data_IF_944997792185
#
_entry.id   IF_944997792185
#
_cell.length_a   1.000
_cell.length_b   1.000
_cell.length_c   1.000
_cell.angle_alpha   90.00
_cell.angle_beta   90.00
_cell.angle_gamma   90.00
#
_symmetry.space_group_name_H-M   'P 1'
#
loop_
_entity.id
_entity.type
_entity.pdbx_description
1 polymer ?
#
# COMPACT_ATOMS: atom_id res chain seq x y z
N UNK A 1 33.46 24.36 4.23
CA UNK A 1 33.77 23.62 5.62
C UNK A 1 34.69 22.38 5.51
N UNK A 2 35.91 22.93 5.56
CA UNK A 2 37.10 21.80 4.94
C UNK A 2 37.97 21.69 6.33
N UNK A 3 38.97 20.49 6.49
CA UNK A 3 39.90 20.70 7.58
C UNK A 3 40.98 21.37 7.36
N UNK A 4 41.49 21.84 8.35
CA UNK A 4 43.26 22.58 8.44
C UNK A 4 43.92 21.86 7.65
N UNK A 5 45.27 22.06 6.99
CA UNK A 5 46.38 21.16 6.98
C UNK A 5 46.96 20.23 8.35
N UNK A 6 46.92 20.61 9.02
CA UNK A 6 47.06 20.03 10.09
C UNK A 6 46.77 19.18 10.69
N UNK A 7 45.14 19.35 10.67
CA UNK A 7 44.41 18.04 10.56
C UNK A 7 43.90 17.15 10.00
N UNK A 8 44.20 17.32 8.67
CA UNK A 8 44.09 16.32 7.36
C UNK A 8 45.93 15.28 8.04
N UNK A 9 46.76 16.11 8.27
CA UNK A 9 48.30 14.93 8.82
C UNK A 9 47.70 13.51 9.90
N UNK A 10 46.05 14.04 10.87
CA UNK A 10 45.72 12.75 11.53
C UNK A 10 44.60 12.12 10.71
N UNK A 11 45.21 10.79 10.57
CA UNK A 11 44.28 10.36 9.66
C UNK A 11 42.43 9.70 10.53
N UNK A 12 42.91 9.75 11.61
CA UNK A 12 41.55 8.73 12.91
C UNK A 12 41.17 9.96 13.31
N UNK A 13 41.45 11.36 13.10
CA UNK A 13 40.50 12.94 13.24
C UNK A 13 39.85 12.78 11.87
N UNK A 14 40.58 12.81 10.96
CA UNK A 14 40.13 13.25 9.56
C UNK A 14 38.45 12.04 9.54
N UNK A 15 39.43 10.93 9.28
CA UNK A 15 38.12 9.92 9.54
C UNK A 15 36.93 10.01 10.46
N UNK A 16 36.87 10.24 12.05
CA UNK A 16 35.68 10.84 12.51
C UNK A 16 35.21 11.82 11.63
N UNK A 17 35.97 12.89 12.02
CA UNK A 17 35.51 14.16 11.06
C UNK A 17 34.20 14.28 9.79
N UNK A 18 34.57 13.39 9.05
CA UNK A 18 33.96 13.30 7.86
C UNK A 18 32.95 11.91 7.72
N UNK A 19 33.26 10.86 9.05
CA UNK A 19 31.99 10.20 9.32
C UNK A 19 30.92 11.12 10.03
N UNK A 20 31.66 11.84 10.97
CA UNK A 20 30.29 12.61 11.33
C UNK A 20 29.71 13.47 10.71
N UNK A 21 30.02 13.85 9.33
CA UNK A 21 29.45 15.10 8.71
C UNK A 21 28.73 14.21 7.81
N UNK A 22 28.91 12.85 7.64
CA UNK A 22 27.88 12.50 6.67
C UNK A 22 27.02 11.58 7.78
N UNK A 23 27.29 11.57 8.71
CA UNK A 23 25.56 10.69 9.49
C UNK A 23 24.85 12.06 10.63
N UNK A 24 25.59 13.17 10.42
CA UNK A 24 24.71 14.33 10.95
C UNK A 24 24.77 15.24 10.44
N UNK A 25 23.68 14.92 9.28
CA UNK A 25 23.11 15.75 8.33
C UNK A 25 22.65 17.60 8.78
N UNK A 26 23.34 18.07 10.19
CA UNK A 26 22.27 18.76 10.53
C UNK A 26 23.27 19.60 11.50
N UNK A 27 24.48 20.40 11.09
CA UNK A 27 25.74 20.95 11.83
C UNK A 27 24.98 22.28 11.68
N UNK A 28 25.15 23.51 12.26
CA UNK A 28 24.45 24.51 12.50
C UNK A 28 23.21 25.12 12.18
N UNK A 29 22.76 26.36 12.35
CA UNK A 29 23.59 27.24 12.96
C UNK A 29 22.48 28.16 14.09
N UNK A 30 22.42 28.88 15.21
CA UNK A 30 22.07 30.37 15.76
C UNK A 30 21.28 30.93 15.47
N UNK A 31 20.11 29.63 15.63
CA UNK A 31 18.37 30.62 15.86
C UNK A 31 17.62 29.96 16.83
N UNK A 32 17.13 30.49 17.79
CA UNK A 32 16.26 30.06 19.01
C UNK A 32 14.73 29.72 18.08
N UNK A 33 15.36 28.68 17.86
CA UNK A 33 14.04 27.55 16.98
C UNK A 33 13.76 26.57 18.36
N UNK A 34 12.82 26.38 18.92
CA UNK A 34 12.67 25.68 20.45
C UNK A 34 12.47 24.16 19.20
N UNK A 35 13.85 23.79 20.01
CA UNK A 35 13.82 22.27 19.60
C UNK A 35 12.23 21.61 19.55
N UNK A 36 11.57 21.24 18.67
CA UNK A 36 10.59 19.73 18.42
C UNK A 36 11.53 18.69 18.97
N UNK A 37 12.12 18.47 20.36
CA UNK A 37 12.15 17.16 21.08
C UNK A 37 12.02 16.29 20.10
N UNK A 38 12.48 15.35 19.18
CA UNK A 38 12.55 13.84 19.36
C UNK A 38 12.15 13.36 18.22
N UNK A 39 12.54 13.97 16.49
CA UNK A 39 12.40 13.29 15.33
C UNK A 39 13.72 13.22 14.90
N UNK A 40 14.37 12.09 15.22
CA UNK A 40 16.01 11.84 14.58
C UNK A 40 15.40 11.81 12.79
N UNK A 41 16.38 11.88 11.78
CA UNK A 41 16.12 11.56 10.45
C UNK A 41 15.64 10.00 10.32
N UNK A 42 16.17 9.09 11.26
CA UNK A 42 15.73 7.90 11.19
C UNK A 42 14.60 7.61 11.34
N UNK A 43 13.86 8.95 11.77
CA UNK A 43 12.57 8.70 12.06
C UNK A 43 11.44 8.59 10.61
N UNK A 44 12.05 10.10 10.04
CA UNK A 44 11.66 10.68 9.05
C UNK A 44 12.15 9.49 7.91
N UNK A 45 12.58 8.71 7.84
CA UNK A 45 13.22 7.60 6.88
C UNK A 45 12.12 6.35 7.13
N UNK A 46 11.98 6.27 8.00
CA UNK A 46 10.74 5.16 8.70
C UNK A 46 9.52 5.54 8.53
N UNK A 47 8.82 6.45 8.62
CA UNK A 47 7.75 7.55 8.17
C UNK A 47 7.68 7.88 6.24
N UNK A 48 8.45 7.82 6.27
CA UNK A 48 8.37 7.81 4.53
C UNK A 48 8.55 5.94 3.81
N UNK A 49 9.58 5.32 4.25
CA UNK A 49 8.84 3.85 3.59
C UNK A 49 7.74 3.52 4.21
N UNK A 50 7.26 3.74 5.44
CA UNK A 50 5.80 3.06 5.68
C UNK A 50 4.47 4.30 4.92
N UNK A 51 4.56 5.03 4.28
CA UNK A 51 3.69 6.09 3.41
C UNK A 51 4.38 5.06 2.09
N UNK A 52 5.39 4.52 1.40
CA UNK A 52 5.70 4.09 0.51
C UNK A 52 5.16 2.62 0.42
N UNK A 53 5.17 1.82 1.49
CA UNK A 53 4.32 0.60 1.64
C UNK A 53 3.20 0.45 1.73
N UNK A 54 2.46 1.36 2.21
CA UNK A 54 1.22 1.43 2.31
C UNK A 54 0.70 2.09 1.07
N UNK A 55 1.23 2.74 0.26
CA UNK A 55 1.09 3.02 -1.23
C UNK A 55 0.76 1.45 -2.06
N UNK A 56 1.68 1.16 -2.02
CA UNK A 56 2.10 -0.14 -2.74
C UNK A 56 0.89 -0.83 -2.58
N UNK A 57 0.41 -0.86 -1.06
CA UNK A 57 -0.78 -1.80 -0.93
C UNK A 57 -1.87 -1.40 -1.14
N UNK A 58 -2.09 -0.50 -1.22
CA UNK A 58 -3.47 0.54 -1.86
C UNK A 58 -3.20 0.43 -3.72
N UNK A 59 -2.17 0.26 -4.33
CA UNK A 59 -2.22 0.41 -6.00
C UNK A 59 -2.45 -1.37 -6.37
N UNK A 60 -1.60 -2.27 -4.84
CA UNK A 60 -2.27 -3.79 -5.42
C UNK A 60 -3.68 -3.86 -5.53
N UNK A 61 -4.20 -3.70 -4.42
CA UNK A 61 -5.54 -3.64 -3.77
C UNK A 61 -6.04 -2.79 -5.65
N UNK A 62 -6.40 -1.99 -5.77
CA UNK A 62 -7.14 -1.29 -6.63
C UNK A 62 -7.15 -2.12 -8.53
N UNK A 63 -5.65 -2.60 -8.49
CA UNK A 63 -5.23 -3.40 -9.65
C UNK A 63 -5.91 -4.94 -9.45
N UNK A 64 -6.14 -5.43 -8.52
CA UNK A 64 -7.04 -6.52 -8.31
C UNK A 64 -8.40 -6.34 -7.92
N UNK A 65 -8.71 -5.07 -7.71
CA UNK A 65 -10.32 -5.05 -8.15
C UNK A 65 -10.40 -4.80 -9.57
N UNK A 66 -9.50 -4.03 -10.05
CA UNK A 66 -10.12 -3.85 -11.88
C UNK A 66 -10.16 -4.95 -12.37
N UNK A 67 -9.07 -6.08 -12.40
CA UNK A 67 -8.69 -7.19 -12.95
C UNK A 67 -9.94 -8.23 -12.83
N UNK A 68 -10.22 -8.01 -11.50
CA UNK A 68 -11.70 -8.85 -10.72
C UNK A 68 -13.11 -8.54 -11.64
N UNK A 69 -12.75 -6.82 -11.70
CA UNK A 69 -14.21 -6.51 -12.41
C UNK A 69 -14.01 -6.68 -13.79
N UNK A 70 -12.80 -6.77 -14.56
CA UNK A 70 -13.34 -7.18 -15.96
C UNK A 70 -13.71 -8.31 -16.17
N UNK A 71 -13.00 -9.37 -15.70
CA UNK A 71 -13.43 -10.93 -15.29
C UNK A 71 -15.32 -11.34 -14.99
N UNK A 72 -15.93 -10.44 -14.14
CA UNK A 72 -16.93 -10.84 -13.78
C UNK A 72 -18.10 -9.97 -14.65
N UNK A 73 -17.56 -8.99 -15.44
CA UNK A 73 -17.85 -8.24 -16.70
C UNK A 73 -18.22 -8.95 -17.68
N UNK A 74 -17.23 -9.66 -17.88
CA UNK A 74 -16.75 -10.36 -19.60
C UNK A 74 -17.90 -12.01 -19.50
N UNK A 75 -17.70 -12.26 -18.01
CA UNK A 75 -18.52 -13.59 -17.95
C UNK A 75 -20.26 -13.22 -17.53
N UNK A 76 -20.72 -12.29 -18.12
CA UNK A 76 -22.00 -11.93 -17.59
C UNK A 76 -22.56 -11.70 -19.20
N UNK A 77 -23.76 -12.45 -20.16
CA UNK A 77 -24.51 -12.42 -21.27
C UNK A 77 -24.88 -11.31 -21.70
N UNK A 78 -25.18 -10.12 -21.20
CA UNK A 78 -25.85 -9.25 -21.51
C UNK A 78 -24.41 -8.09 -20.74
N UNK A 79 -23.72 -7.38 -21.97
CA UNK A 79 -23.02 -6.09 -21.55
C UNK A 79 -23.92 -4.73 -21.94
N UNK A 80 -23.42 -3.92 -20.71
CA UNK A 80 -23.72 -2.44 -21.03
C UNK A 80 -25.39 -1.90 -20.58
N UNK A 81 -25.46 -2.35 -18.91
CA UNK A 81 -26.54 -1.98 -17.93
C UNK A 81 -26.10 -1.79 -16.71
N UNK A 82 -26.13 -0.74 -16.60
CA UNK A 82 -25.42 -0.37 -15.09
C UNK A 82 -25.79 -0.62 -13.27
N UNK A 83 -27.24 -1.61 -13.55
CA UNK A 83 -27.29 -2.50 -12.71
C UNK A 83 -26.54 -3.65 -12.52
N UNK A 84 -26.00 -4.05 -13.91
CA UNK A 84 -25.15 -5.09 -14.08
C UNK A 84 -23.46 -4.96 -13.71
N UNK A 85 -23.12 -4.24 -14.31
CA UNK A 85 -21.63 -3.46 -13.84
C UNK A 85 -21.51 -2.94 -12.29
N UNK A 86 -22.55 -2.24 -11.98
CA UNK A 86 -22.39 -2.03 -10.09
C UNK A 86 -22.27 -3.63 -9.77
N UNK A 87 -22.94 -4.37 -9.66
CA UNK A 87 -23.12 -6.17 -9.24
C UNK A 87 -21.75 -6.26 -9.43
N UNK A 88 -21.18 -6.21 -10.81
CA UNK A 88 -19.71 -6.56 -10.87
C UNK A 88 -18.35 -6.19 -10.12
N UNK A 89 -18.68 -5.00 -10.02
CA UNK A 89 -17.75 -3.55 -9.26
C UNK A 89 -17.96 -3.96 -7.58
N UNK A 90 -19.21 -4.36 -7.48
CA UNK A 90 -19.09 -5.17 -5.63
C UNK A 90 -18.63 -6.36 -5.41
N UNK A 91 -18.96 -7.03 -6.58
CA UNK A 91 -18.36 -8.54 -6.03
C UNK A 91 -16.63 -8.21 -6.07
N UNK A 92 -16.48 -8.06 -6.79
CA UNK A 92 -14.74 -7.20 -7.25
C UNK A 92 -14.22 -6.50 -5.69
N UNK A 93 -14.88 -5.41 -5.87
CA UNK A 93 -14.61 -4.89 -4.21
C UNK A 93 -14.60 -5.90 -2.80
N UNK A 94 -15.36 -6.43 -2.84
CA UNK A 94 -15.45 -7.54 -1.20
C UNK A 94 -14.52 -8.35 -1.40
N UNK A 95 -14.89 -9.25 -3.13
CA UNK A 95 -13.37 -10.48 -3.07
C UNK A 95 -11.87 -10.24 -3.10
N UNK A 96 -11.86 -8.40 -3.58
CA UNK A 96 -10.27 -8.11 -3.47
C UNK A 96 -9.72 -7.89 -2.07
N UNK A 97 -10.53 -7.34 -1.30
CA UNK A 97 -10.40 -6.79 0.39
C UNK A 97 -9.87 -7.79 0.95
N UNK A 98 -11.01 -8.74 0.73
CA UNK A 98 -11.03 -10.26 1.52
C UNK A 98 -10.06 -11.28 1.21
N UNK A 99 -9.36 -11.28 0.02
CA UNK A 99 -7.86 -11.68 -0.37
C UNK A 99 -6.83 -11.02 0.55
N UNK A 100 -7.31 -9.50 0.42
CA UNK A 100 -6.00 -8.48 0.97
C UNK A 100 -5.80 -9.00 2.83
N UNK A 101 -6.62 -9.20 3.22
CA UNK A 101 -6.94 -9.77 4.79
C UNK A 101 -7.89 -9.02 5.27
N UNK A 102 -8.68 -8.40 4.47
CA UNK A 102 -9.85 -7.48 5.90
C UNK A 102 -10.61 -8.35 6.28
N UNK A 103 -11.46 -8.21 7.29
CA UNK A 103 -12.80 -8.93 7.90
C UNK A 103 -13.66 -8.53 7.13
N UNK A 104 -14.64 -9.75 7.75
CA UNK A 104 -16.12 -9.03 6.73
C UNK A 104 -17.26 -8.09 7.52
N UNK A 105 -16.61 -8.28 8.87
CA UNK A 105 -17.29 -6.90 9.49
C UNK A 105 -17.07 -5.58 9.01
N UNK A 106 -15.51 -5.46 8.78
CA UNK A 106 -14.80 -4.60 8.22
C UNK A 106 -15.22 -4.17 6.87
N UNK A 107 -15.76 -4.67 6.26
CA UNK A 107 -15.92 -4.41 4.85
C UNK A 107 -17.63 -4.52 4.73
N UNK A 108 -18.26 -4.92 5.49
CA UNK A 108 -19.77 -4.77 5.73
C UNK A 108 -20.22 -3.50 6.42
N UNK A 109 -18.86 -2.41 7.40
CA UNK A 109 -19.51 -1.22 7.75
C UNK A 109 -18.81 -0.56 6.74
N UNK A 110 -18.07 -0.46 5.94
CA UNK A 110 -17.64 0.58 4.69
C UNK A 110 -18.56 0.29 3.34
N UNK A 111 -18.86 -0.86 3.53
CA UNK A 111 -19.93 -0.52 2.45
C UNK A 111 -21.37 -0.04 2.57
N UNK A 112 -21.55 0.05 4.08
CA UNK A 112 -22.93 0.03 4.60
C UNK A 112 -24.17 -0.84 4.39
N UNK A 113 -23.38 -2.43 4.79
CA UNK A 113 -24.17 -3.43 4.29
C UNK A 113 -24.43 -4.94 5.05
N UNK A 114 -25.27 -5.34 5.59
CA UNK A 114 -25.04 -6.74 6.41
C UNK A 114 -24.17 -7.30 6.65
N UNK A 115 -23.48 -8.04 7.31
CA UNK A 115 -22.07 -8.89 7.11
C UNK A 115 -22.44 -10.44 6.54
N UNK A 116 -23.42 -10.69 6.19
CA UNK A 116 -24.07 -12.12 6.06
C UNK A 116 -24.06 -11.58 4.45
N UNK A 117 -24.72 -10.60 3.86
CA UNK A 117 -24.71 -10.02 2.23
C UNK A 117 -23.64 -9.96 1.42
N UNK A 118 -22.43 -9.57 2.85
CA UNK A 118 -20.85 -9.67 2.14
C UNK A 118 -20.34 -11.21 1.82
N UNK A 119 -20.90 -11.87 3.22
CA UNK A 119 -20.42 -13.44 2.94
C UNK A 119 -20.82 -13.63 1.76
N UNK A 120 -22.48 -13.45 1.50
CA UNK A 120 -23.02 -14.03 0.26
C UNK A 120 -22.48 -13.84 -1.09
N UNK A 121 -21.89 -12.13 -0.98
CA UNK A 121 -21.32 -12.42 -2.77
C UNK A 121 -19.58 -12.29 -2.22
N UNK A 122 -19.20 -12.62 -1.11
CA UNK A 122 -17.95 -13.77 -1.42
C UNK A 122 -18.42 -14.83 -1.74
N UNK A 123 -19.26 -15.47 -1.77
CA UNK A 123 -19.52 -16.85 -1.87
C UNK A 123 -19.79 -17.08 -3.41
N UNK A 124 -20.44 -15.86 -3.88
CA UNK A 124 -20.77 -16.22 -5.33
C UNK A 124 -19.94 -15.53 -6.06
N UNK A 125 -19.15 -14.72 -5.54
CA UNK A 125 -17.90 -14.31 -6.49
C UNK A 125 -16.79 -15.27 -6.80
N UNK A 126 -16.32 -16.39 -5.31
CA UNK A 126 -15.34 -17.41 -6.11
C UNK A 126 -16.09 -18.33 -6.61
N UNK A 127 -17.78 -18.69 -6.09
CA UNK A 127 -18.40 -19.90 -7.47
C UNK A 127 -17.87 -19.28 -8.69
N UNK A 128 -17.99 -18.05 -9.19
CA UNK A 128 -17.74 -17.49 -10.68
C UNK A 128 -16.55 -17.66 -10.99
N UNK A 129 -15.72 -17.32 -9.92
CA UNK A 129 -14.20 -17.61 -10.41
C UNK A 129 -13.82 -19.13 -10.98
N UNK A 130 -14.15 -19.97 -9.99
CA UNK A 130 -14.03 -21.40 -10.23
C UNK A 130 -14.81 -21.83 -11.91
N UNK A 131 -15.87 -21.47 -11.49
CA UNK A 131 -16.65 -21.36 -13.19
C UNK A 131 -15.90 -21.20 -14.47
N UNK A 132 -15.04 -19.88 -14.19
CA UNK A 132 -14.01 -20.19 -15.47
C UNK A 132 -12.88 -20.91 -15.38
N UNK A 133 -12.22 -21.38 -14.49
CA UNK A 133 -11.02 -22.06 -14.71
C UNK A 133 -11.34 -23.50 -15.04
N UNK A 134 -13.20 -24.17 -14.72
CA UNK A 134 -13.33 -24.98 -15.30
C UNK A 134 -13.79 -24.91 -16.86
N UNK A 135 -13.96 -24.10 -17.70
CA UNK A 135 -14.46 -23.25 -19.00
C UNK A 135 -12.89 -23.89 -19.39
N UNK A 136 -11.88 -23.52 -19.25
CA UNK A 136 -10.62 -23.01 -19.80
C UNK A 136 -9.58 -24.70 -19.45
N UNK A 137 -10.07 -25.59 -19.48
CA UNK A 137 -9.46 -27.15 -18.66
C UNK A 137 -10.00 -28.02 -19.69
N UNK A 138 -10.94 -27.85 -20.45
CA UNK A 138 -11.54 -28.88 -21.46
C UNK A 138 -10.96 -28.60 -22.59
N UNK A 139 -10.16 -28.23 -23.30
CA UNK A 139 -9.90 -27.65 -24.73
C UNK A 139 -8.49 -28.33 -24.68
#
# INVERSE_FOLDING_TARGET
MGLSKAALANTEFTQLFYTLLRLAPYCGTGHKTTFGLGQTRSGWLQEQKASVAEQLLADTLAQRIEELTQIFTDQRKRKGGDRTDRIAVTWATVLARREHGESLGAIAQDLQMKPETVKTYVKLARKALKGTEGATGNR
#
